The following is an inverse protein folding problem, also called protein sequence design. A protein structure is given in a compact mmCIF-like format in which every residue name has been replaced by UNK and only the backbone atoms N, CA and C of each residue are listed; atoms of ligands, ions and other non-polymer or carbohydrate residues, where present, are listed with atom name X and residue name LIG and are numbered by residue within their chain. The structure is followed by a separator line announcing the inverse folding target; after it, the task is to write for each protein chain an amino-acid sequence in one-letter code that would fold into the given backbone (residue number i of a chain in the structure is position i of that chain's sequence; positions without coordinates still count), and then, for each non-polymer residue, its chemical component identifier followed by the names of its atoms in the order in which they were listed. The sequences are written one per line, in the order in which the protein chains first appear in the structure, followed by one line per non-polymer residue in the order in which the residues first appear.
data_IF_394816938925
#
_entry.id   IF_394816938925
#
_cell.length_a   1.000
_cell.length_b   1.000
_cell.length_c   1.000
_cell.angle_alpha   90.00
_cell.angle_beta   90.00
_cell.angle_gamma   90.00
#
_symmetry.space_group_name_H-M   'P 1'
#
loop_
_entity.id
_entity.type
_entity.pdbx_description
1 polymer ?
#
# COMPACT_ATOMS: atom_id res chain seq x y z
N UNK A 1 23.82 -7.27 6.13
CA UNK A 1 24.48 -8.68 5.32
C UNK A 1 23.29 -8.82 4.07
N UNK A 2 23.26 -8.07 3.13
CA UNK A 2 22.41 -8.49 1.70
C UNK A 2 22.52 -10.14 1.36
N UNK A 3 21.47 -10.31 1.62
CA UNK A 3 20.62 -11.69 0.96
C UNK A 3 21.25 -11.64 -0.40
N UNK A 4 21.77 -13.09 -0.71
CA UNK A 4 21.84 -13.04 -2.22
C UNK A 4 20.33 -13.02 -3.05
N UNK A 5 19.53 -13.23 -2.58
CA UNK A 5 18.09 -12.54 -2.78
C UNK A 5 17.42 -11.74 -3.20
N UNK A 6 18.25 -10.85 -2.52
CA UNK A 6 17.84 -9.28 -1.91
C UNK A 6 18.13 -8.93 -3.46
N UNK A 7 19.09 -8.71 -4.19
CA UNK A 7 20.14 -8.56 -5.20
C UNK A 7 19.60 -8.39 -6.41
N UNK A 8 19.16 -9.85 -6.16
CA UNK A 8 18.68 -10.57 -7.60
C UNK A 8 16.93 -10.54 -8.08
N UNK A 9 16.38 -9.92 -7.00
CA UNK A 9 14.77 -9.51 -7.01
C UNK A 9 15.21 -7.75 -7.28
N UNK A 10 16.20 -7.33 -6.67
CA UNK A 10 16.27 -5.76 -6.93
C UNK A 10 16.71 -5.40 -8.74
N UNK A 11 17.83 -6.42 -8.72
CA UNK A 11 18.19 -5.69 -10.79
C UNK A 11 16.66 -6.56 -11.46
N UNK A 12 16.19 -7.43 -11.14
CA UNK A 12 14.86 -8.17 -11.79
C UNK A 12 14.08 -6.48 -12.02
N UNK A 13 13.79 -5.92 -10.77
CA UNK A 13 12.58 -5.09 -10.75
C UNK A 13 13.35 -4.01 -11.27
N UNK A 14 14.69 -3.62 -11.28
CA UNK A 14 15.00 -2.20 -11.97
C UNK A 14 15.39 -2.83 -13.54
N UNK A 15 15.01 -3.22 -13.76
CA UNK A 15 15.02 -4.18 -15.55
C UNK A 15 13.36 -3.52 -15.73
N UNK A 16 12.69 -4.09 -15.23
CA UNK A 16 11.01 -4.02 -15.07
C UNK A 16 10.37 -2.92 -14.96
N UNK A 17 11.19 -1.95 -14.03
CA UNK A 17 10.59 -0.76 -13.91
C UNK A 17 11.57 0.85 -13.92
N UNK A 18 12.46 0.45 -14.72
CA UNK A 18 13.80 1.35 -14.91
C UNK A 18 14.02 2.09 -13.34
N UNK A 19 13.44 1.59 -12.15
CA UNK A 19 14.22 2.39 -11.04
C UNK A 19 15.71 2.12 -10.70
N UNK A 20 16.20 2.91 -10.03
CA UNK A 20 17.76 2.84 -9.77
C UNK A 20 17.89 2.03 -8.24
N UNK A 21 18.91 1.63 -8.25
CA UNK A 21 18.86 0.71 -7.10
C UNK A 21 19.84 2.13 -5.59
N UNK A 22 19.17 2.20 -5.07
CA UNK A 22 20.07 2.59 -3.54
C UNK A 22 20.56 1.27 -2.58
N UNK A 23 21.55 1.84 -2.57
CA UNK A 23 22.35 0.82 -1.28
C UNK A 23 22.59 1.43 0.11
N UNK A 24 22.53 2.27 -0.02
CA UNK A 24 22.47 3.43 1.19
C UNK A 24 21.22 3.37 2.11
N UNK A 25 19.98 3.40 1.10
CA UNK A 25 19.09 3.69 2.25
C UNK A 25 18.43 2.32 3.10
N UNK A 26 18.06 2.32 4.37
CA UNK A 26 17.83 0.87 5.08
C UNK A 26 16.09 0.72 4.82
N UNK A 27 15.81 0.16 5.63
CA UNK A 27 14.26 -0.04 5.40
C UNK A 27 13.68 0.97 6.74
N UNK A 28 12.55 2.20 6.18
CA UNK A 28 11.79 3.41 5.88
C UNK A 28 10.64 2.76 7.49
N UNK A 29 10.12 3.82 8.39
CA UNK A 29 9.19 3.06 8.82
C UNK A 29 8.18 2.08 8.18
N UNK A 30 7.57 2.69 7.89
CA UNK A 30 6.26 2.43 6.99
C UNK A 30 6.67 0.47 6.13
N UNK A 31 7.75 -0.53 5.80
CA UNK A 31 7.77 -1.11 5.69
C UNK A 31 8.59 -1.61 7.16
N UNK A 32 9.38 -1.29 7.94
CA UNK A 32 9.49 -1.96 9.03
C UNK A 32 8.69 -2.12 9.93
N UNK A 33 7.80 -1.27 10.00
CA UNK A 33 6.78 -1.35 11.23
C UNK A 33 5.74 -2.67 11.03
N UNK A 34 5.70 -3.28 9.67
CA UNK A 34 4.95 -3.74 9.12
C UNK A 34 5.89 -5.60 9.33
N UNK A 35 7.12 -5.59 8.68
CA UNK A 35 7.85 -6.30 8.55
C UNK A 35 8.65 -6.94 10.14
N UNK A 36 8.70 -6.22 10.89
CA UNK A 36 8.85 -6.47 12.28
C UNK A 36 8.17 -7.89 12.53
N UNK A 37 6.59 -7.14 12.64
CA UNK A 37 5.59 -8.32 13.14
C UNK A 37 5.46 -9.59 12.09
N UNK A 38 5.41 -9.38 10.92
CA UNK A 38 5.06 -10.32 10.07
C UNK A 38 5.72 -11.60 10.17
N UNK A 39 7.67 -10.86 9.99
CA UNK A 39 8.76 -11.73 9.52
C UNK A 39 9.68 -11.40 10.57
N UNK A 40 9.04 -11.70 12.15
CA UNK A 40 10.22 -11.55 13.08
C UNK A 40 11.63 -12.33 13.46
N UNK A 41 11.80 -13.35 12.66
CA UNK A 41 13.03 -14.00 12.76
C UNK A 41 14.03 -13.05 11.82
N UNK A 42 13.20 -11.97 10.86
CA UNK A 42 14.20 -11.79 9.96
C UNK A 42 14.68 -12.85 8.68
N UNK A 43 14.30 -13.85 8.44
CA UNK A 43 14.35 -15.07 7.77
C UNK A 43 13.62 -14.89 6.18
N UNK A 44 13.48 -14.07 5.80
CA UNK A 44 12.70 -13.38 4.66
C UNK A 44 13.60 -12.60 3.97
N UNK A 45 14.58 -12.38 2.96
CA UNK A 45 14.53 -11.64 2.09
C UNK A 45 13.98 -10.42 1.96
N UNK A 46 14.71 -9.51 2.03
CA UNK A 46 13.54 -7.76 1.87
C UNK A 46 14.67 -6.92 1.27
N UNK A 47 13.29 -6.25 -0.13
CA UNK A 47 13.87 -5.32 -0.67
C UNK A 47 12.72 -4.16 -0.93
N UNK A 48 12.71 -2.91 -0.83
CA UNK A 48 11.90 -1.73 -1.17
C UNK A 48 12.03 -1.10 -2.44
N UNK A 49 10.55 -0.65 -3.14
CA UNK A 49 10.74 0.33 -4.06
C UNK A 49 9.31 1.32 -3.40
N UNK A 50 10.70 2.15 -4.05
CA UNK A 50 10.24 4.03 -3.12
C UNK A 50 9.13 4.09 -4.36
N UNK A 51 7.77 4.78 -4.03
CA UNK A 51 6.82 5.10 -4.89
C UNK A 51 7.00 7.03 -5.34
N UNK A 52 7.05 7.48 -6.67
CA UNK A 52 7.38 8.40 -7.15
C UNK A 52 6.34 9.39 -7.13
N UNK A 53 6.74 10.54 -6.38
CA UNK A 53 5.31 11.17 -5.83
C UNK A 53 4.69 12.18 -7.20
N UNK A 54 5.78 12.33 -8.05
CA UNK A 54 5.52 13.25 -9.42
C UNK A 54 4.92 12.54 -10.30
N UNK A 55 4.84 11.47 -10.37
CA UNK A 55 3.94 10.31 -11.12
C UNK A 55 2.14 10.33 -11.22
N UNK A 56 1.62 10.02 -12.28
CA UNK A 56 -0.24 9.94 -11.82
C UNK A 56 -0.61 8.97 -11.34
N UNK A 57 -1.48 8.79 -10.54
CA UNK A 57 -1.99 7.53 -10.23
C UNK A 57 -2.24 6.43 -10.72
N UNK A 58 -2.72 6.37 -12.14
CA UNK A 58 -2.43 5.69 -13.11
C UNK A 58 -1.06 4.99 -13.64
N UNK A 59 -0.65 5.69 -13.49
CA UNK A 59 0.67 4.98 -13.86
C UNK A 59 1.49 4.06 -12.51
N UNK A 60 0.79 4.53 -10.81
CA UNK A 60 1.16 3.42 -9.63
C UNK A 60 0.06 2.36 -10.10
N UNK A 61 -0.88 2.64 -10.65
CA UNK A 61 -1.72 1.48 -11.00
C UNK A 61 -1.41 0.44 -11.47
N UNK A 62 -0.98 0.79 -12.93
CA UNK A 62 -0.42 0.37 -14.05
C UNK A 62 1.04 -0.37 -13.75
N UNK A 63 1.82 0.15 -13.52
CA UNK A 63 2.82 -0.55 -12.39
C UNK A 63 2.96 -1.83 -11.79
N UNK A 64 2.02 -2.15 -10.66
CA UNK A 64 0.59 -3.32 -10.06
C UNK A 64 0.52 -4.36 -11.22
N UNK A 65 0.58 -4.05 -12.35
CA UNK A 65 0.43 -4.73 -13.54
C UNK A 65 1.77 -5.74 -13.84
N UNK A 66 2.91 -4.73 -13.99
CA UNK A 66 4.09 -5.03 -14.21
C UNK A 66 4.97 -5.85 -12.53
N UNK A 67 4.84 -5.25 -11.91
CA UNK A 67 4.95 -6.18 -10.78
C UNK A 67 4.02 -7.47 -10.30
N UNK A 68 2.91 -7.80 -10.65
CA UNK A 68 2.11 -8.85 -10.55
C UNK A 68 3.15 -9.97 -11.28
N UNK A 69 4.45 -9.89 -12.13
CA UNK A 69 4.66 -10.79 -12.81
C UNK A 69 5.68 -11.60 -11.78
N UNK A 70 6.40 -10.61 -10.79
CA UNK A 70 6.97 -11.43 -9.43
C UNK A 70 6.24 -12.15 -8.71
N UNK A 71 5.00 -12.57 -8.87
CA UNK A 71 4.50 -13.41 -7.70
C UNK A 71 5.01 -14.84 -8.70
N UNK A 72 4.97 -15.13 -9.66
CA UNK A 72 5.55 -16.60 -10.03
C UNK A 72 7.11 -16.57 -9.96
N UNK A 73 7.41 -15.69 -9.86
CA UNK A 73 8.77 -16.40 -8.91
C UNK A 73 8.72 -16.16 -7.68
N UNK A 74 7.77 -16.31 -6.64
CA UNK A 74 7.77 -16.57 -5.29
C UNK A 74 7.86 -15.31 -4.44
N UNK A 75 8.32 -14.36 -5.47
CA UNK A 75 8.11 -13.14 -4.68
C UNK A 75 6.37 -12.28 -4.07
N UNK A 76 6.55 -11.95 -2.63
CA UNK A 76 5.23 -11.51 -1.94
C UNK A 76 5.48 -10.18 -1.85
N UNK A 77 4.64 -9.38 -2.58
CA UNK A 77 4.25 -7.77 -3.14
C UNK A 77 3.61 -7.04 -1.67
N UNK A 78 3.89 -6.31 -0.71
CA UNK A 78 3.79 -5.89 0.03
C UNK A 78 3.36 -4.16 -0.09
N UNK A 79 2.31 -3.90 -0.14
CA UNK A 79 1.95 -2.19 0.44
C UNK A 79 1.68 -1.76 1.82
N UNK A 80 2.19 -0.41 1.97
CA UNK A 80 2.33 0.00 3.50
C UNK A 80 1.81 1.31 3.19
N UNK A 81 0.53 1.45 4.07
CA UNK A 81 -0.30 3.05 3.72
C UNK A 81 -1.25 2.96 4.58
N UNK A 82 -2.31 3.69 4.38
CA UNK A 82 -2.99 4.07 4.94
C UNK A 82 -4.93 4.45 4.55
N UNK A 83 -5.38 3.90 4.47
CA UNK A 83 -7.39 4.08 4.01
C UNK A 83 -7.26 5.41 4.16
N UNK A 84 -7.53 6.24 5.31
CA UNK A 84 -7.61 7.69 5.65
C UNK A 84 -6.12 7.89 6.42
N UNK A 85 -5.27 9.11 6.58
CA UNK A 85 -4.22 9.34 6.88
C UNK A 85 -4.39 11.16 6.72
N UNK A 86 -4.82 11.53 7.62
CA UNK A 86 -5.05 12.67 8.03
C UNK A 86 -4.74 13.15 9.40
N UNK A 87 -3.75 13.34 10.09
CA UNK A 87 -2.53 13.61 11.19
C UNK A 87 -3.20 14.92 12.13
N UNK A 88 -3.59 15.86 11.60
CA UNK A 88 -4.10 17.34 11.65
C UNK A 88 -5.87 16.89 12.21
N UNK A 89 -6.60 15.74 11.87
CA UNK A 89 -7.67 15.57 12.65
C UNK A 89 -7.72 14.29 13.58
N UNK A 90 -6.72 13.68 14.27
CA UNK A 90 -6.69 12.48 14.67
C UNK A 90 -6.95 13.02 16.56
N UNK A 91 -7.49 12.20 17.17
CA UNK A 91 -7.96 11.84 18.32
C UNK A 91 -7.03 11.66 19.18
N UNK A 92 -6.52 12.50 20.28
CA UNK A 92 -5.33 12.15 21.46
C UNK A 92 -5.68 10.60 21.86
N UNK A 93 -7.12 9.64 22.55
CA UNK A 93 -6.76 9.33 22.28
C UNK A 93 -7.01 7.96 21.32
N UNK A 94 -5.89 7.10 21.23
CA UNK A 94 -5.73 5.85 20.13
C UNK A 94 -6.92 4.90 20.00
N UNK A 95 -7.43 4.72 20.87
CA UNK A 95 -8.75 3.64 20.40
C UNK A 95 -9.45 4.37 20.41
N UNK A 96 -9.73 5.46 20.32
CA UNK A 96 -11.22 6.09 19.96
C UNK A 96 -11.56 6.04 18.19
N UNK A 97 -13.11 5.18 18.17
CA UNK A 97 -13.62 4.92 17.28
C UNK A 97 -13.81 5.47 16.08
N UNK A 98 -13.84 5.08 14.97
CA UNK A 98 -14.23 6.00 13.54
C UNK A 98 -14.94 7.07 13.74
N UNK A 99 -14.39 7.87 13.56
CA UNK A 99 -15.23 9.46 13.30
C UNK A 99 -16.11 9.55 11.84
N UNK A 100 -17.60 10.03 11.90
CA UNK A 100 -18.38 9.98 11.05
C UNK A 100 -17.66 9.54 9.42
N UNK A 101 -17.15 10.57 9.05
CA UNK A 101 -16.45 11.28 7.36
C UNK A 101 -15.43 10.11 7.52
N UNK A 102 -14.93 9.78 8.05
CA UNK A 102 -13.54 8.52 7.89
C UNK A 102 -14.26 7.05 7.87
N UNK A 103 -15.30 6.91 8.58
CA UNK A 103 -16.13 5.86 8.30
C UNK A 103 -16.78 6.16 6.88
N UNK A 104 -17.13 6.65 6.50
CA UNK A 104 -17.77 7.07 5.39
C UNK A 104 -16.80 6.78 4.05
N UNK A 105 -15.74 7.54 4.25
CA UNK A 105 -14.68 7.43 3.59
C UNK A 105 -14.15 6.26 3.23
N UNK A 106 -13.93 5.25 4.72
CA UNK A 106 -13.30 3.66 4.57
C UNK A 106 -14.37 2.62 3.77
N UNK A 107 -15.60 2.93 4.24
CA UNK A 107 -17.09 1.81 3.32
C UNK A 107 -16.90 2.56 2.06
N UNK A 108 -16.63 3.81 1.42
CA UNK A 108 -16.73 4.36 -0.33
C UNK A 108 -15.51 3.09 -0.59
N UNK A 109 -14.30 3.70 -0.32
CA UNK A 109 -13.22 2.97 -0.28
C UNK A 109 -13.49 1.28 -0.49
N UNK A 110 -13.63 0.82 0.61
CA UNK A 110 -14.28 -0.65 0.33
C UNK A 110 -15.12 -1.19 -0.89
N UNK A 111 -16.34 -0.48 -1.17
CA UNK A 111 -17.23 -0.99 -1.99
C UNK A 111 -16.49 -0.83 -3.46
N UNK A 112 -15.53 0.34 -3.83
CA UNK A 112 -14.64 0.79 -4.94
C UNK A 112 -13.44 -0.41 -5.20
N UNK A 113 -13.03 -1.02 -3.90
CA UNK A 113 -12.41 -1.88 -3.79
C UNK A 113 -12.79 -2.92 -4.16
N UNK A 114 -13.76 -3.40 -4.66
CA UNK A 114 -14.41 -4.77 -5.38
C UNK A 114 -14.96 -4.27 -6.44
N UNK A 115 -15.91 -3.16 -6.61
CA UNK A 115 -16.69 -2.87 -8.05
C UNK A 115 -15.77 -1.65 -8.59
N UNK A 116 -15.14 -1.31 -8.47
CA UNK A 116 -14.80 0.22 -9.34
C UNK A 116 -13.05 0.79 -9.06
N UNK A 117 -12.48 0.25 -9.18
CA UNK A 117 -10.94 0.82 -9.20
C UNK A 117 -10.73 1.99 -9.58
N UNK A 118 -11.55 2.60 -10.32
CA UNK A 118 -11.10 3.75 -11.05
C UNK A 118 -11.82 4.93 -10.08
N UNK A 119 -12.68 4.63 -9.61
CA UNK A 119 -12.93 5.94 -8.08
C UNK A 119 -11.56 5.94 -7.87
N UNK A 120 -10.90 4.49 -7.38
CA UNK A 120 -9.89 4.54 -6.33
C UNK A 120 -8.64 5.64 -6.60
N UNK A 121 -8.42 5.52 -8.72
CA UNK A 121 -7.33 6.49 -9.15
C UNK A 121 -7.77 7.63 -9.89
N UNK A 122 -8.91 7.95 -9.37
CA UNK A 122 -9.37 9.35 -9.57
C UNK A 122 -9.90 10.10 -8.60
N UNK A 123 -9.69 9.09 -7.39
CA UNK A 123 -9.73 10.19 -5.71
C UNK A 123 -11.03 10.17 -5.97
N UNK A 124 -12.37 10.01 -6.58
CA UNK A 124 -13.57 10.14 -6.43
C UNK A 124 -14.30 9.22 -5.30
N UNK A 125 -14.22 9.55 -4.27
CA UNK A 125 -14.26 9.29 -2.88
C UNK A 125 -15.15 10.34 -2.17
N UNK A 126 -16.10 10.00 -1.43
CA UNK A 126 -16.60 11.10 -0.46
C UNK A 126 -15.15 11.80 0.69
N UNK A 127 -14.80 12.73 0.73
CA UNK A 127 -13.82 13.36 1.68
C UNK A 127 -12.31 13.51 1.23
N UNK A 128 -12.16 12.56 0.43
CA UNK A 128 -10.95 12.46 -0.42
C UNK A 128 -9.77 13.18 0.02
N UNK A 129 -9.79 14.56 -0.21
CA UNK A 129 -9.37 15.61 0.16
C UNK A 129 -8.58 16.00 1.92
N UNK A 130 -9.83 15.57 2.75
CA UNK A 130 -9.71 15.77 3.73
C UNK A 130 -9.17 13.90 4.91
N UNK A 131 -9.33 13.17 3.76
CA UNK A 131 -8.32 11.88 4.57
C UNK A 131 -7.18 12.51 4.36
N UNK A 132 -6.84 12.14 2.98
CA UNK A 132 -5.25 12.50 2.38
C UNK A 132 -4.87 13.75 2.38
N UNK A 133 -4.46 14.87 3.10
CA UNK A 133 -3.83 16.28 2.62
C UNK A 133 -2.85 16.13 1.79
N UNK A 134 -1.84 14.84 1.81
CA UNK A 134 -0.76 14.73 0.89
C UNK A 134 -1.18 12.88 0.78
N UNK A 135 -0.65 12.42 -0.53
CA UNK A 135 -1.13 11.04 -1.08
C UNK A 135 0.24 10.26 -1.09
N UNK A 136 1.30 9.94 0.09
CA UNK A 136 1.94 9.85 0.25
C UNK A 136 1.45 8.40 1.25
N UNK A 137 0.56 8.61 1.68
CA UNK A 137 0.22 6.90 2.61
C UNK A 137 -0.99 6.19 1.76
N UNK A 138 -1.39 7.05 0.56
CA UNK A 138 -2.54 6.32 -0.34
C UNK A 138 -2.24 5.83 -1.90
N UNK A 139 -0.77 5.93 -2.03
CA UNK A 139 -0.28 5.83 -3.42
C UNK A 139 0.08 4.18 -3.09
N UNK A 140 0.51 3.83 -2.04
CA UNK A 140 1.38 2.70 -2.23
C UNK A 140 -0.20 1.55 -2.13
N UNK A 141 -1.62 1.54 -2.29
CA UNK A 141 -2.90 0.67 -2.82
C UNK A 141 -2.46 0.96 -4.15
N UNK A 142 -2.73 1.46 -4.69
CA UNK A 142 -2.67 1.38 -6.24
C UNK A 142 -1.91 0.14 -7.27
N UNK A 143 -0.54 0.30 -6.68
CA UNK A 143 0.12 -0.84 -7.06
C UNK A 143 -0.24 -2.38 -6.50
N UNK A 144 -0.81 -2.13 -5.74
CA UNK A 144 -1.30 -3.35 -5.21
C UNK A 144 -2.58 -3.85 -6.04
N UNK A 145 -3.24 -3.29 -6.44
CA UNK A 145 -4.81 -3.15 -7.11
C UNK A 145 -4.59 -3.52 -7.71
N UNK A 146 -3.48 -2.48 -8.77
CA UNK A 146 -3.62 -3.18 -10.11
C UNK A 146 -2.30 -5.00 -10.66
N UNK A 147 -2.03 -5.26 -8.81
CA UNK A 147 -1.30 -6.74 -9.56
C UNK A 147 -2.32 -7.80 -9.13
N UNK A 148 -3.84 -6.96 -9.22
CA UNK A 148 -4.90 -8.47 -9.22
C UNK A 148 -4.99 -9.31 -10.89
N UNK A 149 -4.53 -9.92 -10.88
CA UNK A 149 -4.79 -10.85 -12.30
C UNK A 149 -6.51 -11.19 -12.28
N UNK A 150 -6.20 -11.71 -13.60
CA UNK A 150 -8.06 -12.30 -14.04
C UNK A 150 -8.79 -13.53 -13.25
N UNK A 151 -9.62 -13.20 -12.76
CA UNK A 151 -10.02 -14.19 -11.52
C UNK A 151 -9.81 -14.15 -10.27
N UNK A 152 -8.73 -13.18 -9.88
CA UNK A 152 -8.46 -12.87 -8.39
C UNK A 152 -9.28 -11.93 -7.96
N UNK A 153 -9.67 -12.46 -6.36
CA UNK A 153 -10.79 -11.84 -5.47
C UNK A 153 -9.58 -10.83 -4.63
N UNK A 154 -9.93 -9.81 -4.00
CA UNK A 154 -9.72 -8.77 -2.90
C UNK A 154 -10.70 -9.30 -1.84
N UNK A 155 -9.71 -9.19 -0.74
CA UNK A 155 -10.45 -9.89 0.57
C UNK A 155 -10.06 -8.72 1.61
N UNK A 156 -10.93 -8.05 2.26
CA UNK A 156 -10.50 -7.70 3.53
C UNK A 156 -10.51 -8.80 4.56
N UNK A 157 -8.51 -8.46 5.69
CA UNK A 157 -8.04 -9.10 6.24
C UNK A 157 -8.01 -8.80 7.37
N UNK A 158 -8.51 -7.49 7.87
CA UNK A 158 -8.40 -6.47 8.65
C UNK A 158 -9.24 -5.52 8.41
N UNK A 159 -10.03 -4.83 9.94
CA UNK A 159 -10.81 -3.48 9.56
C UNK A 159 -10.44 -2.82 11.09
N UNK A 160 -10.67 -1.69 11.37
CA UNK A 160 -10.70 -0.93 12.12
C UNK A 160 -9.95 0.87 12.18
N UNK A 161 -10.17 0.95 13.13
CA UNK A 161 -9.76 2.41 13.57
C UNK A 161 -8.83 2.62 14.21
N UNK A 162 -7.80 3.76 14.55
CA UNK A 162 -6.76 4.23 15.51
C UNK A 162 -7.23 5.42 15.38
N UNK A 163 -6.95 6.30 16.71
CA UNK A 163 -7.19 7.68 16.32
C UNK A 163 -8.42 8.19 15.98
N UNK A 164 -9.42 7.64 16.10
CA UNK A 164 -10.71 7.73 15.25
C UNK A 164 -10.54 8.12 13.91
N UNK A 165 -9.39 8.25 13.18
CA UNK A 165 -9.68 8.83 11.70
C UNK A 165 -8.60 8.10 11.06
N UNK A 166 -7.75 7.21 11.81
CA UNK A 166 -6.55 6.26 11.03
C UNK A 166 -7.28 5.04 10.79
N UNK A 167 -7.98 4.54 9.08
CA UNK A 167 -8.51 3.32 8.88
C UNK A 167 -7.21 2.49 8.90
N UNK A 168 -7.19 1.57 9.57
CA UNK A 168 -6.00 0.07 9.66
C UNK A 168 -6.36 -0.73 8.79
N UNK A 169 -7.44 -0.79 7.50
CA UNK A 169 -7.87 -1.76 6.93
C UNK A 169 -7.16 -2.35 5.90
N UNK A 170 -6.88 -3.75 6.34
CA UNK A 170 -5.89 -4.29 5.68
C UNK A 170 -6.49 -5.20 4.20
N UNK A 171 -6.72 -5.23 3.35
CA UNK A 171 -6.34 -6.36 2.00
C UNK A 171 -5.64 -6.99 1.45
N UNK A 172 -6.03 -8.29 0.72
CA UNK A 172 -5.56 -9.29 0.38
C UNK A 172 -5.84 -9.30 -1.42
N UNK A 173 -4.80 -9.02 -2.42
CA UNK A 173 -4.95 -9.51 -3.48
C UNK A 173 -4.69 -10.88 -4.11
N UNK A 174 -5.46 -11.85 -4.12
CA UNK A 174 -5.59 -13.36 -4.68
C UNK A 174 -5.35 -14.13 -3.55
#
# INVERSE_FOLDING_TARGET
MILQGEIAAALLLGELTHACIDRRHGLDHGAWSVLVHLFPKHDVPVFQLSIDMSKPALEHYDLGKTLSTLRDQGIMIIGSGNVTHNLGDTKSDRDAPGVKWAQEFDNAFSDALIHDHKKLIDFDLPHFAHAHPSLEHYLPILPILGSQREGETIRTVYEGFQHGTLSMRCFKVG
#
